data_IF_784574839794
#
_entry.id   IF_784574839794
#
_cell.length_a   1.000
_cell.length_b   1.000
_cell.length_c   1.000
_cell.angle_alpha   90.00
_cell.angle_beta   90.00
_cell.angle_gamma   90.00
#
_symmetry.space_group_name_H-M   'P 1'
#
loop_
_entity.id
_entity.type
_entity.pdbx_description
1 polymer ?
#
# COMPACT_ATOMS: atom_id res chain seq x y z
N UNK A 1 -0.49 5.91 20.37
CA UNK A 1 -0.13 7.07 18.85
C UNK A 1 0.25 5.69 17.88
N UNK A 2 -0.21 5.82 16.92
CA UNK A 2 0.50 4.82 16.21
C UNK A 2 1.57 4.23 15.62
N UNK A 3 2.37 3.12 15.73
CA UNK A 3 3.69 3.03 15.35
C UNK A 3 4.20 3.37 14.40
N UNK A 4 3.30 3.92 13.02
CA UNK A 4 3.83 4.88 12.28
C UNK A 4 4.40 6.27 12.29
N UNK A 5 4.40 6.60 13.40
CA UNK A 5 5.56 8.02 13.80
C UNK A 5 6.40 7.79 14.12
N UNK A 6 7.14 6.63 14.26
CA UNK A 6 8.67 5.94 14.72
C UNK A 6 9.71 5.96 13.10
N UNK A 7 8.67 4.73 12.52
CA UNK A 7 9.37 4.34 11.16
C UNK A 7 8.41 4.03 9.51
N UNK A 8 7.66 4.93 9.49
CA UNK A 8 7.01 4.93 8.56
C UNK A 8 7.87 5.24 7.34
N UNK A 9 7.73 4.84 5.78
CA UNK A 9 7.74 5.00 4.82
C UNK A 9 7.57 6.10 4.29
N UNK A 10 7.86 7.64 4.29
CA UNK A 10 7.06 8.73 3.44
C UNK A 10 7.03 8.91 2.01
N UNK A 11 6.21 8.79 1.14
CA UNK A 11 5.79 9.25 -0.11
C UNK A 11 6.19 7.60 -1.26
N UNK A 12 6.76 6.73 -0.13
CA UNK A 12 6.86 5.09 -1.61
C UNK A 12 6.14 5.10 -2.47
N UNK A 13 4.89 4.45 -1.82
CA UNK A 13 4.00 4.18 -2.41
C UNK A 13 2.92 5.11 -3.21
N UNK A 14 3.32 5.61 -4.28
CA UNK A 14 2.54 7.14 -5.03
C UNK A 14 1.11 6.86 -4.80
N UNK A 15 0.58 8.13 -4.56
CA UNK A 15 -0.91 8.13 -4.72
C UNK A 15 -1.93 6.97 -5.77
N UNK A 16 -1.13 7.69 -6.88
CA UNK A 16 -2.07 7.21 -8.60
C UNK A 16 -2.14 5.21 -8.63
N UNK A 17 -0.85 5.05 -7.78
CA UNK A 17 -0.59 3.84 -7.71
C UNK A 17 -1.11 2.89 -6.59
N UNK A 18 -2.01 3.26 -5.94
CA UNK A 18 -3.08 3.10 -4.58
C UNK A 18 -3.21 1.65 -4.97
N UNK A 19 -4.72 1.75 -5.65
CA UNK A 19 -5.30 0.79 -6.28
C UNK A 19 -4.85 -0.63 -6.64
N UNK A 20 -3.71 -0.20 -7.87
CA UNK A 20 -3.48 -1.14 -8.66
C UNK A 20 -2.38 -1.99 -7.57
N UNK A 21 -1.64 -1.36 -6.22
CA UNK A 21 -0.93 -2.12 -5.36
C UNK A 21 -2.23 -2.77 -4.65
N UNK A 22 -3.42 -2.10 -4.05
CA UNK A 22 -4.66 -2.99 -3.85
C UNK A 22 -5.13 -4.12 -4.61
N UNK A 23 -4.87 -4.45 -5.84
CA UNK A 23 -5.65 -5.54 -6.60
C UNK A 23 -4.07 -6.51 -6.70
N UNK A 24 -2.98 -6.17 -6.63
CA UNK A 24 -1.45 -6.86 -6.64
C UNK A 24 -1.64 -7.74 -5.26
N UNK A 25 -1.75 -7.04 -4.60
CA UNK A 25 -2.45 -7.82 -2.72
C UNK A 25 -3.06 -8.73 -2.68
N UNK A 26 -5.01 -8.77 -3.75
CA UNK A 26 -5.60 -8.89 -3.56
C UNK A 26 -5.51 -10.18 -4.14
N UNK A 27 -4.95 -10.45 -5.11
CA UNK A 27 -5.03 -11.29 -6.26
C UNK A 27 -3.80 -12.68 -5.67
N UNK A 28 -3.12 -11.94 -4.49
CA UNK A 28 -1.98 -12.88 -3.76
C UNK A 28 -2.97 -12.84 -2.22
N UNK A 29 -3.85 -13.59 -2.22
CA UNK A 29 -4.86 -13.28 -0.83
C UNK A 29 -4.89 -12.15 0.31
N UNK A 30 -4.74 -11.10 0.18
CA UNK A 30 -4.56 -10.70 1.21
C UNK A 30 -6.33 -10.27 1.07
N UNK A 31 -6.89 -9.42 1.96
CA UNK A 31 -8.85 -9.00 1.81
C UNK A 31 -8.73 -8.10 2.06
N UNK A 32 -9.01 -6.94 1.04
CA UNK A 32 -9.70 -5.13 1.28
C UNK A 32 -10.10 -5.16 2.92
N UNK A 33 -10.37 -4.30 3.65
CA UNK A 33 -10.64 -4.01 5.22
C UNK A 33 -11.12 -2.90 5.34
N UNK A 34 -12.29 -2.73 6.14
CA UNK A 34 -12.71 -1.19 6.51
C UNK A 34 -11.53 -0.48 6.45
N UNK A 35 -11.38 0.73 5.66
CA UNK A 35 -10.59 1.89 5.61
C UNK A 35 -11.01 3.04 6.88
N UNK A 36 -9.97 3.25 7.80
CA UNK A 36 -9.93 4.44 8.93
C UNK A 36 -9.20 5.57 8.67
N UNK A 37 -10.20 6.89 8.72
CA UNK A 37 -9.69 8.03 8.97
C UNK A 37 -9.15 8.44 7.30
N UNK A 38 -7.73 8.29 7.50
CA UNK A 38 -7.00 8.54 6.65
C UNK A 38 -6.50 7.56 5.63
N UNK A 39 -7.13 6.54 5.94
CA UNK A 39 -6.48 5.48 4.90
C UNK A 39 -7.07 5.44 3.82
N UNK A 40 -5.73 5.30 2.70
CA UNK A 40 -5.85 5.10 1.53
C UNK A 40 -6.33 3.86 0.58
N UNK A 41 -5.43 2.70 1.53
CA UNK A 41 -6.05 1.61 1.08
C UNK A 41 -5.90 0.92 2.68
N UNK A 42 -6.22 -0.21 2.92
CA UNK A 42 -6.10 -1.04 3.62
C UNK A 42 -6.24 -2.61 3.52
N UNK A 43 -4.93 -3.51 3.67
CA UNK A 43 -5.80 -4.92 3.71
C UNK A 43 -4.87 -5.87 4.96
N UNK A 44 -5.97 -7.22 5.10
CA UNK A 44 -5.70 -7.95 5.73
C UNK A 44 -4.91 -9.75 5.33
N UNK A 45 -4.02 -9.71 6.38
CA UNK A 45 -4.06 -11.34 5.83
C UNK A 45 -3.24 -11.94 6.76
N UNK A 46 -3.73 -13.39 7.26
CA UNK A 46 -3.31 -14.11 8.31
C UNK A 46 -3.14 -13.10 9.58
N UNK A 47 -3.94 -12.50 10.14
CA UNK A 47 -3.53 -11.34 11.73
C UNK A 47 -2.78 -10.16 11.42
N UNK A 48 -2.08 -10.04 9.94
CA UNK A 48 -1.24 -8.91 9.35
C UNK A 48 -2.24 -7.91 9.08
N UNK A 49 -2.06 -6.89 9.07
CA UNK A 49 -2.43 -5.25 8.25
C UNK A 49 -1.66 -4.78 7.36
N UNK A 50 -1.99 -4.61 6.40
CA UNK A 50 -0.93 -3.41 5.71
C UNK A 50 -1.97 -2.23 5.18
N UNK A 51 -1.33 -1.12 5.50
CA UNK A 51 -2.38 0.42 5.49
C UNK A 51 -1.70 1.15 4.64
N UNK A 52 -1.87 2.14 3.74
CA UNK A 52 -1.46 3.00 3.04
C UNK A 52 -2.25 4.14 4.03
N UNK A 53 -1.69 5.43 4.16
CA UNK A 53 -2.82 6.19 4.66
C UNK A 53 -2.06 7.60 3.93
N UNK A 54 -2.81 8.70 4.08
CA UNK A 54 -2.59 9.78 3.66
C UNK A 54 -2.10 11.15 4.54
N UNK A 55 -0.78 11.54 4.62
CA UNK A 55 -0.20 12.56 5.33
C UNK A 55 -0.49 13.75 5.11
N UNK A 56 -1.36 14.57 5.79
CA UNK A 56 -2.17 15.84 4.83
C UNK A 56 -0.45 16.91 5.57
N UNK A 57 0.14 16.69 6.33
CA UNK A 57 1.26 17.32 6.85
C UNK A 57 2.17 17.92 5.99
N UNK A 58 2.41 16.45 5.31
CA UNK A 58 3.71 16.29 4.39
C UNK A 58 3.00 16.26 2.98
N UNK A 59 2.11 16.36 2.81
CA UNK A 59 1.11 15.88 1.70
C UNK A 59 2.18 14.64 1.09
N UNK A 60 2.18 13.40 1.57
CA UNK A 60 2.51 12.15 0.97
C UNK A 60 1.94 11.46 1.72
N UNK A 61 1.82 9.88 1.23
CA UNK A 61 1.95 9.05 1.47
C UNK A 61 2.13 8.01 2.65
N UNK A 62 1.84 7.05 3.39
CA UNK A 62 2.73 6.81 4.59
C UNK A 62 2.43 5.30 4.73
N UNK A 63 3.27 4.48 4.85
CA UNK A 63 3.39 2.93 4.64
C UNK A 63 3.86 2.69 6.05
N UNK A 64 3.98 1.15 6.72
CA UNK A 64 4.25 0.55 7.46
C UNK A 64 5.85 -0.49 6.94
N UNK A 65 6.76 -0.83 7.55
CA UNK A 65 7.79 -1.69 7.03
C UNK A 65 7.25 -2.36 5.94
N UNK A 66 6.16 -3.70 6.86
CA UNK A 66 5.88 -4.21 5.66
C UNK A 66 5.23 -4.35 4.57
N UNK A 67 4.63 -2.90 4.81
CA UNK A 67 4.58 -2.35 3.27
C UNK A 67 5.05 -1.91 2.26
N UNK A 68 6.28 -1.28 2.71
CA UNK A 68 7.12 -1.08 1.94
C UNK A 68 8.00 -2.23 1.03
N UNK A 69 8.00 -3.19 2.00
CA UNK A 69 8.50 -4.69 1.47
C UNK A 69 7.60 -4.88 -0.40
N UNK A 70 6.62 -4.73 0.43
CA UNK A 70 5.59 -5.47 -0.71
C UNK A 70 5.38 -4.72 -1.88
N UNK A 71 5.37 -3.36 -1.25
CA UNK A 71 5.68 -2.66 -2.20
C UNK A 71 6.66 -2.72 -3.18
N UNK A 72 7.77 -2.93 -2.66
CA UNK A 72 9.29 -3.32 -3.89
C UNK A 72 9.12 -4.22 -4.93
N UNK A 73 8.36 -5.76 -3.87
CA UNK A 73 7.86 -6.30 -4.69
C UNK A 73 6.73 -6.46 -5.75
N UNK A 74 5.59 -5.23 -5.31
CA UNK A 74 5.14 -5.33 -6.89
C UNK A 74 5.94 -4.22 -7.92
N UNK A 75 7.08 -3.73 -7.51
CA UNK A 75 7.44 -2.44 -8.14
C UNK A 75 8.76 -3.69 -9.34
N UNK A 76 8.78 -4.49 -8.55
CA UNK A 76 9.64 -5.56 -9.26
C UNK A 76 8.96 -6.69 -10.47
N UNK A 77 7.88 -6.74 -9.85
CA UNK A 77 7.46 -8.21 -10.57
C UNK A 77 6.28 -8.13 -11.27
N UNK A 78 5.95 -6.93 -10.88
CA UNK A 78 3.88 -6.37 -11.75
C UNK A 78 3.88 -5.54 -12.45
N UNK A 79 4.49 -4.38 -11.86
CA UNK A 79 3.82 -2.77 -12.13
C UNK A 79 4.63 -2.80 -13.87
N UNK A 80 5.52 -3.48 -14.65
CA UNK A 80 5.78 -3.26 -15.49
C UNK A 80 4.77 -4.13 -16.52
N UNK A 81 4.10 -5.17 -15.99
CA UNK A 81 3.34 -6.02 -16.88
C UNK A 81 2.05 -5.31 -16.98
N UNK A 82 1.74 -4.17 -16.02
CA UNK A 82 0.22 -3.53 -16.17
C UNK A 82 0.69 -2.55 -18.12
N UNK A 83 1.86 -2.71 -18.37
CA UNK A 83 1.74 -1.73 -19.68
C UNK A 83 1.96 -2.05 -20.94
N UNK A 84 2.14 -4.26 -20.62
CA UNK A 84 2.08 -4.68 -21.78
C UNK A 84 0.72 -5.71 -22.53
N UNK A 85 -0.64 -5.29 -21.18
CA UNK A 85 -1.49 -6.12 -21.58
C UNK A 85 -2.65 -4.68 -20.72
N UNK A 86 -2.79 -3.37 -21.76
CA UNK A 86 -4.04 -3.09 -21.14
C UNK A 86 -5.72 -3.69 -21.82
N UNK A 87 -6.52 -3.55 -20.94
CA UNK A 87 -7.67 -4.34 -20.85
C UNK A 87 -8.66 -4.03 -22.12
#
# INVERSE_FOLDING_TARGET
MAEHERFGWFGLVRLRDVYEFECYLMQRGWKPCVTLGRSLMRVMRDGRVIEVVWDSEKRQTLTSRYGMVLWYDFQIFEKDKWFEHPL
#
